data_IF_680683738502
#
_entry.id   IF_680683738502
#
_cell.length_a   1.000
_cell.length_b   1.000
_cell.length_c   1.000
_cell.angle_alpha   90.00
_cell.angle_beta   90.00
_cell.angle_gamma   90.00
#
_symmetry.space_group_name_H-M   'P 1'
#
loop_
_entity.id
_entity.type
_entity.pdbx_description
1 polymer ?
#
# COMPACT_ATOMS: atom_id res chain seq x y z
N UNK A 1 -31.06 25.28 54.89
CA UNK A 1 -30.90 24.35 53.95
C UNK A 1 -29.26 24.45 53.17
N UNK A 2 -28.61 23.65 53.21
CA UNK A 2 -27.92 24.27 51.93
C UNK A 2 -27.28 23.26 51.19
N UNK A 3 -27.52 23.50 49.81
CA UNK A 3 -28.00 22.28 48.42
C UNK A 3 -26.14 22.90 48.55
N UNK A 4 -25.63 21.89 48.98
CA UNK A 4 -23.78 21.85 47.85
C UNK A 4 -24.17 21.48 46.59
N UNK A 5 -24.18 22.31 44.96
CA UNK A 5 -23.61 22.13 44.22
C UNK A 5 -22.54 21.46 43.86
N UNK A 6 -22.39 20.20 44.05
CA UNK A 6 -21.32 19.39 43.25
C UNK A 6 -21.19 19.97 41.91
N UNK A 7 -20.21 20.83 41.34
CA UNK A 7 -19.88 21.60 40.11
C UNK A 7 -18.99 20.03 39.71
N UNK A 8 -19.64 19.01 39.64
CA UNK A 8 -18.59 17.97 38.28
C UNK A 8 -18.30 19.00 37.63
N UNK A 9 -16.98 19.18 37.70
CA UNK A 9 -15.93 19.94 36.37
C UNK A 9 -15.92 18.55 35.57
N UNK A 10 -16.76 18.24 34.92
CA UNK A 10 -16.70 17.68 33.42
C UNK A 10 -15.24 17.77 32.63
N UNK A 11 -14.06 17.68 33.61
CA UNK A 11 -13.09 17.24 32.42
C UNK A 11 -13.66 17.05 31.23
N UNK A 12 -14.00 17.46 30.47
CA UNK A 12 -13.91 16.48 28.77
C UNK A 12 -12.53 16.48 28.48
N UNK A 13 -12.04 15.47 28.85
CA UNK A 13 -11.14 14.81 28.05
C UNK A 13 -10.95 14.90 26.70
N UNK A 14 -11.11 16.06 26.28
CA UNK A 14 -10.93 15.89 24.37
C UNK A 14 -9.84 15.07 24.23
N UNK A 15 -10.03 13.91 24.15
CA UNK A 15 -9.25 12.48 23.31
C UNK A 15 -8.89 13.18 21.87
N UNK A 16 -7.69 14.54 22.29
CA UNK A 16 -7.22 14.27 20.67
C UNK A 16 -6.49 13.22 20.49
N UNK A 17 -7.22 12.70 19.70
CA UNK A 17 -6.73 11.71 18.58
C UNK A 17 -5.86 12.57 17.64
N UNK A 18 -4.45 12.74 17.50
CA UNK A 18 -3.52 13.48 17.34
C UNK A 18 -3.64 12.28 16.11
N UNK A 19 -4.28 12.78 14.32
CA UNK A 19 -3.57 12.58 13.67
C UNK A 19 -2.29 12.34 13.04
N UNK A 20 -1.19 12.24 13.72
CA UNK A 20 0.11 12.34 13.41
C UNK A 20 0.53 11.25 12.71
N UNK A 21 0.79 11.20 11.23
CA UNK A 21 1.30 10.61 10.28
C UNK A 21 2.93 9.78 10.88
N UNK A 22 2.69 8.35 11.27
CA UNK A 22 4.26 7.74 11.92
C UNK A 22 4.97 7.62 10.77
N UNK A 23 6.85 8.47 10.83
CA UNK A 23 7.22 9.04 10.31
C UNK A 23 8.59 8.08 9.73
N UNK A 24 8.91 7.17 9.21
CA UNK A 24 9.34 6.34 8.82
C UNK A 24 10.48 6.13 7.39
N UNK A 25 11.58 5.90 8.28
CA UNK A 25 13.04 6.07 6.87
C UNK A 25 13.58 5.21 6.80
N UNK A 26 13.56 4.72 5.66
CA UNK A 26 14.18 3.12 5.42
C UNK A 26 15.69 3.01 4.98
N UNK A 27 15.75 2.11 6.10
CA UNK A 27 17.40 1.77 6.23
C UNK A 27 17.10 -0.11 6.60
N UNK A 28 18.64 -0.28 6.82
CA UNK A 28 18.65 -2.06 7.24
C UNK A 28 18.93 -2.55 5.68
N UNK A 29 18.81 -3.97 6.01
CA UNK A 29 18.57 -5.04 4.72
C UNK A 29 17.66 -4.91 3.64
N UNK A 30 18.28 -5.33 2.56
CA UNK A 30 16.69 -4.77 1.37
C UNK A 30 16.33 -6.67 1.82
N UNK A 31 15.39 -6.62 1.84
CA UNK A 31 14.47 -8.22 1.71
C UNK A 31 13.83 -8.49 1.08
N UNK A 32 12.92 -9.77 0.16
CA UNK A 32 12.13 -9.94 -0.63
C UNK A 32 10.98 -10.44 0.20
N UNK A 33 9.64 -10.17 0.12
CA UNK A 33 8.85 -10.65 0.79
C UNK A 33 7.88 -11.14 0.07
N UNK A 34 7.23 -12.64 0.15
CA UNK A 34 6.26 -13.14 -0.92
C UNK A 34 4.70 -12.71 -0.22
N UNK A 35 3.84 -12.31 -0.88
CA UNK A 35 2.75 -12.20 -0.34
C UNK A 35 1.81 -12.66 -0.89
N UNK A 36 1.03 -13.60 -0.41
CA UNK A 36 -0.31 -14.47 -1.26
C UNK A 36 -1.21 -13.77 -1.46
N UNK A 37 -1.21 -13.78 -2.44
CA UNK A 37 -2.48 -12.48 -2.99
C UNK A 37 -2.93 -13.32 -4.66
N UNK A 38 -4.01 -13.56 -4.60
CA UNK A 38 -4.79 -14.08 -6.25
C UNK A 38 -5.90 -13.26 -6.82
N UNK A 39 -6.44 -13.76 -7.47
CA UNK A 39 -7.60 -13.30 -8.07
C UNK A 39 -8.30 -11.88 -8.63
N UNK A 40 -7.19 -11.61 -8.54
CA UNK A 40 -6.76 -10.12 -9.43
C UNK A 40 -6.95 -9.84 -11.29
N UNK A 41 -7.79 -9.08 -11.69
CA UNK A 41 -6.83 -8.52 -13.15
C UNK A 41 -6.28 -7.44 -13.42
N UNK A 42 -6.52 -5.97 -12.25
CA UNK A 42 -6.26 -4.76 -12.05
C UNK A 42 -5.38 -4.74 -11.30
N UNK A 43 -4.45 -3.67 -11.17
CA UNK A 43 -3.76 -3.26 -10.72
C UNK A 43 -4.12 -1.56 -10.53
N UNK A 44 -3.57 -1.70 -8.62
CA UNK A 44 -4.05 -0.35 -8.42
C UNK A 44 -2.47 0.12 -7.76
N UNK A 45 -1.57 0.85 -7.89
CA UNK A 45 -0.29 0.93 -7.41
C UNK A 45 -0.17 2.82 -6.94
N UNK A 46 -0.02 3.06 -5.73
CA UNK A 46 0.07 4.47 -4.76
C UNK A 46 1.69 4.49 -4.71
N UNK A 47 1.73 5.82 -4.58
CA UNK A 47 3.27 6.24 -4.23
C UNK A 47 4.35 6.04 -4.64
N UNK A 48 5.17 6.17 -4.29
CA UNK A 48 6.35 6.02 -5.20
C UNK A 48 7.31 4.74 -5.34
N UNK A 49 6.79 3.69 -5.12
CA UNK A 49 7.32 2.48 -5.35
C UNK A 49 7.36 1.84 -7.04
N UNK A 50 8.11 1.34 -7.34
CA UNK A 50 8.06 0.47 -8.68
C UNK A 50 7.52 -0.26 -8.61
N UNK A 51 6.89 -0.68 -9.61
CA UNK A 51 5.99 -1.87 -9.68
C UNK A 51 6.07 -2.85 -10.94
N UNK A 52 6.85 -3.85 -10.92
CA UNK A 52 7.54 -4.65 -12.45
C UNK A 52 5.89 -5.52 -12.59
N UNK A 53 5.12 -5.56 -13.45
CA UNK A 53 4.11 -6.67 -13.55
C UNK A 53 4.56 -7.34 -14.95
N UNK A 54 4.32 -9.00 -14.66
CA UNK A 54 4.77 -9.56 -16.06
C UNK A 54 3.56 -10.87 -16.04
N UNK A 55 3.05 -11.01 -17.43
CA UNK A 55 2.24 -12.34 -17.85
C UNK A 55 2.72 -13.44 -17.46
N UNK A 56 1.91 -13.91 -16.77
CA UNK A 56 2.41 -15.48 -16.77
C UNK A 56 1.28 -16.47 -15.73
N UNK A 57 1.00 -17.77 -15.99
CA UNK A 57 0.21 -18.63 -15.42
C UNK A 57 -0.22 -18.49 -14.39
N UNK A 58 0.73 -18.00 -13.21
CA UNK A 58 0.66 -18.21 -11.88
C UNK A 58 -0.02 -16.72 -11.13
N UNK A 59 -0.50 -16.42 -10.25
CA UNK A 59 -0.41 -15.55 -9.91
C UNK A 59 1.16 -15.24 -8.58
N UNK A 60 1.53 -14.54 -8.95
CA UNK A 60 2.77 -14.45 -7.82
C UNK A 60 2.58 -12.76 -7.35
N UNK A 61 3.28 -12.40 -6.23
CA UNK A 61 3.71 -10.91 -5.81
C UNK A 61 4.32 -10.90 -4.39
N UNK A 62 5.47 -10.40 -5.28
CA UNK A 62 6.54 -10.02 -4.41
C UNK A 62 7.07 -8.87 -3.87
N UNK A 63 7.27 -8.39 -2.62
CA UNK A 63 7.94 -6.60 -2.39
C UNK A 63 9.29 -6.89 -1.76
N UNK A 64 10.33 -6.17 -2.32
CA UNK A 64 11.18 -6.38 -1.64
C UNK A 64 11.85 -4.90 -1.10
N UNK A 65 12.51 -4.15 -0.28
CA UNK A 65 12.82 -3.53 0.12
C UNK A 65 13.43 -3.41 1.23
N UNK A 66 13.95 -2.29 1.80
CA UNK A 66 14.29 -2.09 3.48
C UNK A 66 13.41 -3.09 4.85
N UNK A 67 13.90 -4.00 5.15
CA UNK A 67 13.13 -4.80 6.03
C UNK A 67 12.23 -4.24 7.05
N UNK A 68 12.15 -3.10 7.67
CA UNK A 68 11.88 -1.77 8.44
C UNK A 68 10.68 -1.44 7.38
N UNK A 69 10.72 -1.06 6.03
CA UNK A 69 9.69 -0.49 5.48
C UNK A 69 8.38 -1.41 5.21
N UNK A 70 8.82 -2.88 5.04
CA UNK A 70 8.11 -4.02 4.54
C UNK A 70 6.66 -4.20 5.09
N UNK A 71 6.65 -4.03 6.39
CA UNK A 71 5.64 -4.28 7.77
C UNK A 71 4.20 -3.14 7.05
N UNK A 72 4.88 -1.69 6.70
CA UNK A 72 4.03 -0.79 6.29
C UNK A 72 3.41 -0.55 4.85
N UNK A 73 4.15 -1.75 3.79
CA UNK A 73 3.63 -1.73 2.66
C UNK A 73 2.57 -2.40 2.10
N UNK A 74 1.37 -2.45 2.23
CA UNK A 74 -0.09 -3.03 2.01
C UNK A 74 -0.05 -3.68 0.25
N UNK A 75 -0.51 -5.04 0.39
CA UNK A 75 -0.77 -5.56 -0.95
C UNK A 75 -2.21 -5.92 -0.75
N UNK A 76 -3.06 -5.87 -1.05
CA UNK A 76 -4.41 -5.60 -1.04
C UNK A 76 -5.11 -5.89 -2.08
N UNK A 77 -5.93 -7.72 -2.08
CA UNK A 77 -7.21 -7.50 -2.68
C UNK A 77 -8.44 -7.12 -2.53
N UNK A 78 -9.15 -6.33 -3.58
CA UNK A 78 -10.63 -5.36 -3.21
C UNK A 78 -11.03 -5.72 -4.53
N UNK A 79 -12.31 -6.37 -4.80
CA UNK A 79 -13.01 -6.41 -6.26
C UNK A 79 -12.07 -6.73 -7.14
N UNK A 80 -11.51 -7.54 -7.48
CA UNK A 80 -10.80 -7.90 -8.38
C UNK A 80 -9.40 -6.96 -8.70
N UNK A 81 -9.20 -6.33 -7.60
CA UNK A 81 -8.40 -5.24 -7.65
C UNK A 81 -7.06 -5.45 -7.00
N UNK A 82 -5.63 -5.89 -7.03
CA UNK A 82 -4.76 -5.38 -6.23
C UNK A 82 -4.09 -4.19 -6.13
N UNK A 83 -4.23 -3.56 -4.90
CA UNK A 83 -3.81 -2.30 -4.26
C UNK A 83 -2.26 -2.49 -4.11
N UNK A 84 -1.59 -1.56 -4.34
CA UNK A 84 -0.27 -1.33 -3.78
C UNK A 84 -0.43 0.00 -3.22
N UNK A 85 0.58 -0.32 -1.82
CA UNK A 85 0.82 0.99 -0.80
C UNK A 85 0.98 0.85 0.03
N UNK A 86 1.38 2.01 0.84
CA UNK A 86 2.01 1.96 2.15
C UNK A 86 0.36 2.67 3.44
N UNK A 87 0.60 1.91 4.11
CA UNK A 87 -0.73 2.00 5.31
C UNK A 87 -1.07 3.21 4.89
N UNK A 88 -2.19 3.90 5.64
CA UNK A 88 -2.59 5.25 5.95
C UNK A 88 -2.21 5.49 6.81
N UNK A 89 -1.45 6.92 7.37
CA UNK A 89 -0.91 7.59 8.25
C UNK A 89 0.76 7.16 8.62
N UNK A 90 1.27 6.62 6.96
CA UNK A 90 2.42 6.38 7.14
C UNK A 90 3.37 7.32 6.35
N UNK A 91 4.24 8.03 6.88
CA UNK A 91 5.09 9.05 5.93
C UNK A 91 6.10 8.38 5.73
N UNK A 92 7.02 7.67 4.30
CA UNK A 92 8.04 7.00 4.62
C UNK A 92 8.92 7.72 3.66
N UNK A 93 10.08 7.92 4.51
CA UNK A 93 11.70 8.67 3.57
C UNK A 93 12.41 7.67 2.79
N UNK A 94 13.03 8.03 2.15
CA UNK A 94 14.04 6.86 1.89
C UNK A 94 13.84 5.53 1.35
N UNK A 95 12.51 5.58 0.70
CA UNK A 95 11.60 4.09 0.25
C UNK A 95 12.50 3.72 -1.28
N UNK A 96 13.07 2.10 -0.97
CA UNK A 96 13.15 1.79 -2.21
C UNK A 96 12.33 0.44 -2.34
N UNK A 97 10.98 0.91 -2.29
CA UNK A 97 10.46 -0.67 -2.46
C UNK A 97 10.24 -0.84 -3.87
N UNK A 98 10.36 -2.18 -4.18
CA UNK A 98 9.81 -2.69 -5.40
C UNK A 98 9.31 -4.11 -5.97
N UNK A 99 7.82 -3.81 -6.45
CA UNK A 99 7.08 -4.99 -6.25
C UNK A 99 6.79 -5.54 -7.73
N UNK A 100 7.16 -7.07 -7.45
CA UNK A 100 6.78 -7.74 -8.56
C UNK A 100 5.77 -8.65 -9.03
N UNK A 101 5.30 -8.02 -9.98
CA UNK A 101 3.58 -8.93 -9.93
C UNK A 101 3.58 -10.49 -10.95
N UNK A 102 3.26 -10.83 -11.01
CA UNK A 102 2.85 -11.95 -12.33
C UNK A 102 1.59 -12.27 -11.82
N UNK A 103 0.57 -12.35 -12.94
CA UNK A 103 -0.83 -12.51 -13.27
C UNK A 103 -1.26 -13.02 -14.72
N UNK A 104 -1.82 -14.03 -14.57
CA UNK A 104 -2.10 -14.55 -16.21
C UNK A 104 -3.02 -13.21 -17.20
N UNK A 105 -3.64 -12.88 -16.48
CA UNK A 105 -4.27 -11.23 -17.26
C UNK A 105 -4.06 -10.17 -16.83
N UNK A 106 -3.96 -9.21 -17.14
CA UNK A 106 -4.10 -7.64 -16.92
C UNK A 106 -5.06 -6.50 -17.62
N UNK A 107 -6.63 -6.69 -17.24
CA UNK A 107 -7.80 -5.54 -17.37
C UNK A 107 -7.60 -4.41 -16.84
N UNK A 108 -6.97 -4.00 -15.98
CA UNK A 108 -6.67 -2.27 -16.08
C UNK A 108 -5.54 -2.20 -15.14
N UNK A 109 -5.38 -0.86 -14.87
CA UNK A 109 -3.36 -0.54 -14.14
C UNK A 109 -4.01 1.24 -13.71
N UNK A 110 -4.11 1.22 -12.78
CA UNK A 110 -3.54 2.71 -11.95
C UNK A 110 -2.49 3.28 -11.63
N UNK A 111 -2.10 4.20 -11.33
CA UNK A 111 -1.05 4.99 -11.17
C UNK A 111 -0.91 5.79 -10.27
N UNK A 112 -1.11 6.07 -9.40
CA UNK A 112 -1.10 7.40 -8.47
C UNK A 112 0.20 7.42 -7.26
N UNK A 113 0.59 8.95 -7.75
CA UNK A 113 1.90 9.36 -7.27
C UNK A 113 2.78 9.39 -7.98
N UNK A 114 4.02 9.13 -7.74
CA UNK A 114 4.97 9.52 -8.46
C UNK A 114 6.42 7.83 -8.79
N UNK A 115 5.86 7.05 -8.86
CA UNK A 115 6.42 5.61 -8.87
C UNK A 115 5.70 5.40 -10.29
N UNK A 116 7.00 4.55 -10.93
CA UNK A 116 7.00 3.69 -12.11
C UNK A 116 6.48 2.38 -11.98
N UNK A 117 5.85 2.28 -13.17
CA UNK A 117 5.21 0.73 -13.43
C UNK A 117 5.65 0.52 -14.55
N UNK A 118 6.26 -0.94 -14.82
CA UNK A 118 7.00 -1.32 -15.95
C UNK A 118 6.53 -3.06 -16.17
N UNK A 119 5.79 -3.19 -17.52
CA UNK A 119 5.25 -4.00 -18.02
C UNK A 119 6.01 -4.84 -18.97
N UNK A 120 6.32 -6.50 -18.67
CA UNK A 120 6.54 -6.99 -19.42
C UNK A 120 6.12 -8.64 -20.03
N UNK A 121 6.21 -8.82 -21.04
CA UNK A 121 5.23 -10.32 -21.48
C UNK A 121 4.30 -9.66 -22.14
N UNK A 122 3.80 -10.47 -23.20
CA UNK A 122 2.13 -9.70 -24.27
C UNK A 122 0.87 -10.02 -22.87
N UNK A 123 0.00 -8.74 -22.95
CA UNK A 123 -0.96 -8.73 -22.27
C UNK A 123 -2.25 -8.81 -23.21
N UNK A 124 -2.47 -10.34 -23.41
CA UNK A 124 -3.85 -10.22 -24.48
C UNK A 124 -5.24 -9.83 -24.11
N UNK A 125 -5.75 -8.83 -25.10
CA UNK A 125 -7.36 -8.03 -23.97
C UNK A 125 -6.81 -6.78 -24.49
N UNK A 126 -8.53 -6.24 -24.08
CA UNK A 126 -8.45 -4.54 -23.90
C UNK A 126 -7.88 -4.35 -22.69
N UNK A 127 -6.53 -3.83 -21.97
CA UNK A 127 -6.03 -3.43 -20.78
C UNK A 127 -6.28 -1.84 -21.36
N UNK A 128 -6.58 -1.31 -19.98
CA UNK A 128 -7.05 0.20 -20.07
C UNK A 128 -6.34 0.60 -18.85
N UNK A 129 -5.08 1.61 -19.37
CA UNK A 129 -4.02 1.88 -18.52
C UNK A 129 -3.80 3.36 -18.24
N UNK A 130 -4.45 3.77 -17.00
CA UNK A 130 -4.26 4.97 -16.54
C UNK A 130 -2.91 5.46 -16.02
N UNK A 131 -2.54 6.49 -15.68
CA UNK A 131 -1.20 7.01 -14.71
C UNK A 131 -1.87 8.52 -14.09
#
# INVERSE_FOLDING_TARGET
MKTKISVLAFAAILAFSSCSKEHIKGNGTTVTETRTVSGFSKIDASGSSKVYITQGAVFKVEVKGYSNLLPYYETKQVNNTLQLGYKQDVNVKNDNIEVYVTLPALTGLELEGSGDIHTAGVFAGNATFEA
#
